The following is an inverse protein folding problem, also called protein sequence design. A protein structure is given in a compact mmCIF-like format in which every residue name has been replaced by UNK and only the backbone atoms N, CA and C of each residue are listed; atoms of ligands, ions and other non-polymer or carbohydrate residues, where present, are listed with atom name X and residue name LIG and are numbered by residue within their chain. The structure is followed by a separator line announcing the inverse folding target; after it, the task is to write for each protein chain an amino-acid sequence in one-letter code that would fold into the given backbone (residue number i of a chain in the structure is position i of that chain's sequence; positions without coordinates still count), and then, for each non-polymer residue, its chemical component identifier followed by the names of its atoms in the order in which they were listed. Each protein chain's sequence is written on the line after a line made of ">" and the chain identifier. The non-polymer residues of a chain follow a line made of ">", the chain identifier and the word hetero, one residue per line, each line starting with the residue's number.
data_IF_801043311704
#
_entry.id   IF_801043311704
#
_cell.length_a   1.000
_cell.length_b   1.000
_cell.length_c   1.000
_cell.angle_alpha   90.00
_cell.angle_beta   90.00
_cell.angle_gamma   90.00
#
_symmetry.space_group_name_H-M   'P 1'
#
loop_
_entity.id
_entity.type
_entity.pdbx_description
1 polymer ?
#
# COMPACT_ATOMS: atom_id res chain seq x y z
N UNK A 1 -5.04 19.66 -9.86
CA UNK A 1 -4.91 20.80 -8.92
C UNK A 1 -3.50 20.09 -7.69
N UNK A 2 -2.69 20.96 -7.32
CA UNK A 2 -1.59 21.67 -6.46
C UNK A 2 -2.64 21.55 -5.49
N UNK A 3 -2.68 20.37 -4.26
CA UNK A 3 -2.46 20.21 -3.05
C UNK A 3 -1.46 20.61 -2.34
N UNK A 4 -2.00 21.88 -1.42
CA UNK A 4 -0.81 22.74 -0.60
C UNK A 4 -0.21 22.21 0.24
N UNK A 5 0.16 20.78 0.37
CA UNK A 5 0.86 19.82 1.11
C UNK A 5 2.31 19.19 0.37
N UNK A 6 3.19 18.78 1.86
CA UNK A 6 4.13 17.94 1.01
C UNK A 6 2.82 16.51 0.38
N UNK A 7 3.96 15.53 -0.40
CA UNK A 7 3.13 14.36 -0.97
C UNK A 7 2.91 13.21 0.30
N UNK A 8 1.89 12.39 -0.01
CA UNK A 8 1.79 11.61 1.11
C UNK A 8 1.73 9.93 0.79
N UNK A 9 2.25 9.32 1.72
CA UNK A 9 1.95 7.78 1.68
C UNK A 9 1.20 7.81 3.16
N UNK A 10 0.81 6.43 3.15
CA UNK A 10 -0.74 6.11 4.36
C UNK A 10 -1.12 4.17 3.71
N UNK A 11 -1.68 3.58 4.54
CA UNK A 11 -2.77 2.50 4.22
C UNK A 11 -3.81 3.55 3.99
N UNK A 12 -4.71 3.58 3.55
CA UNK A 12 -5.53 4.08 2.75
C UNK A 12 -6.71 4.15 4.11
N UNK A 13 -7.64 3.53 4.44
CA UNK A 13 -8.80 3.34 5.14
C UNK A 13 -8.55 2.63 6.24
N UNK A 14 -8.40 3.39 7.29
CA UNK A 14 -8.18 3.02 8.57
C UNK A 14 -9.02 3.44 9.43
N UNK A 15 -9.87 2.29 9.99
CA UNK A 15 -11.49 2.72 10.76
C UNK A 15 -12.13 3.91 9.98
N UNK A 16 -12.09 3.84 8.62
CA UNK A 16 -13.15 4.69 7.70
C UNK A 16 -12.20 5.95 7.61
N UNK A 17 -10.84 6.31 8.23
CA UNK A 17 -10.16 7.53 7.77
C UNK A 17 -9.28 6.68 6.63
N UNK A 18 -9.10 8.14 5.37
CA UNK A 18 -8.61 7.94 4.99
C UNK A 18 -7.11 8.72 5.43
N UNK A 19 -6.41 8.96 4.14
CA UNK A 19 -5.24 9.57 3.86
C UNK A 19 -5.41 10.78 5.19
N UNK A 20 -4.31 11.16 6.42
CA UNK A 20 -4.31 11.60 7.18
C UNK A 20 -4.64 11.32 8.63
N UNK A 21 -4.97 9.61 8.29
CA UNK A 21 -4.53 8.73 9.69
C UNK A 21 -3.85 8.51 10.32
N UNK A 22 -3.43 7.34 11.03
CA UNK A 22 -2.39 6.88 11.83
C UNK A 22 -0.85 6.78 11.25
N UNK A 23 -1.20 5.96 10.04
CA UNK A 23 -0.29 5.79 9.23
C UNK A 23 0.09 6.32 8.00
N UNK A 24 0.16 8.09 8.39
CA UNK A 24 0.39 8.95 7.31
C UNK A 24 1.61 9.82 7.48
N UNK A 25 2.41 9.55 6.36
CA UNK A 25 3.88 10.22 6.27
C UNK A 25 3.63 10.92 4.83
N UNK A 26 4.29 11.95 5.36
CA UNK A 26 4.11 13.30 4.31
C UNK A 26 5.73 13.65 4.52
N UNK A 27 6.04 13.36 3.30
CA UNK A 27 7.56 13.45 2.79
C UNK A 27 7.30 13.06 0.96
N UNK A 28 8.66 13.14 0.40
CA UNK A 28 9.20 12.89 -1.00
C UNK A 28 9.57 11.20 -0.53
N UNK A 29 9.10 10.56 -1.23
CA UNK A 29 9.21 9.04 -1.21
C UNK A 29 9.68 8.61 -2.72
N UNK A 30 8.84 8.37 -3.59
CA UNK A 30 8.60 8.13 -4.89
C UNK A 30 9.85 9.44 -5.86
N UNK A 31 10.64 9.36 -6.51
CA UNK A 31 11.21 10.32 -7.40
C UNK A 31 11.11 9.83 -8.69
N UNK A 32 10.34 10.81 -9.54
CA UNK A 32 10.29 10.35 -10.72
C UNK A 32 11.66 10.03 -11.54
N UNK A 33 11.69 9.33 -12.46
CA UNK A 33 12.47 8.47 -13.50
C UNK A 33 13.84 7.44 -12.61
N UNK A 34 13.49 7.59 -11.12
CA UNK A 34 13.72 6.38 -10.58
C UNK A 34 13.83 5.71 -9.97
N UNK A 35 13.95 4.17 -10.24
CA UNK A 35 13.30 2.78 -9.66
C UNK A 35 13.46 2.97 -8.05
N UNK A 36 12.10 2.73 -7.91
CA UNK A 36 12.41 2.24 -6.12
C UNK A 36 11.25 0.94 -6.38
N UNK A 37 11.68 0.54 -4.64
CA UNK A 37 11.56 -1.02 -4.36
C UNK A 37 10.39 -0.39 -3.43
N UNK A 38 9.46 -0.98 -3.22
CA UNK A 38 8.45 -1.03 -2.23
C UNK A 38 7.90 -2.80 -1.90
N UNK A 39 8.53 -2.45 -0.84
CA UNK A 39 8.20 -4.13 0.00
C UNK A 39 6.72 -3.56 1.07
N UNK A 40 5.75 -4.72 1.26
CA UNK A 40 4.67 -4.35 2.14
C UNK A 40 4.51 -6.29 2.50
N UNK A 41 4.54 -6.26 3.79
CA UNK A 41 4.57 -7.49 4.76
C UNK A 41 3.27 -7.18 5.60
N UNK A 42 2.79 -8.19 5.33
CA UNK A 42 0.95 -8.58 5.92
C UNK A 42 1.32 -9.47 7.02
N UNK A 43 0.64 -8.98 8.28
CA UNK A 43 1.17 -10.17 9.33
C UNK A 43 -0.44 -10.37 9.93
N UNK A 44 -1.11 -11.23 10.68
CA UNK A 44 -2.33 -11.31 11.33
C UNK A 44 -2.68 -10.35 12.28
N UNK A 45 -1.75 -9.27 12.14
CA UNK A 45 -1.90 -8.18 13.45
C UNK A 45 -1.22 -6.81 12.68
N UNK A 46 -0.40 -7.01 11.52
CA UNK A 46 0.62 -5.60 11.20
C UNK A 46 0.67 -5.75 10.08
N UNK A 47 0.83 -4.49 9.11
CA UNK A 47 1.54 -4.02 8.21
C UNK A 47 2.67 -3.20 8.20
N UNK A 48 3.80 -3.50 7.52
CA UNK A 48 4.78 -2.72 7.46
C UNK A 48 5.30 -2.30 6.17
N UNK A 49 5.46 -1.32 5.93
CA UNK A 49 5.42 -1.07 4.37
C UNK A 49 7.27 -0.19 4.48
N UNK A 50 8.05 -1.05 3.49
CA UNK A 50 9.64 -0.16 3.12
C UNK A 50 9.50 0.20 1.75
N UNK A 51 10.21 1.59 1.77
CA UNK A 51 10.75 2.00 0.39
C UNK A 51 12.21 2.19 0.38
N UNK A 52 12.98 1.24 -0.71
CA UNK A 52 14.33 1.11 -0.72
C UNK A 52 15.09 0.86 0.42
N UNK A 53 14.56 -0.08 1.12
CA UNK A 53 14.87 -0.33 2.44
C UNK A 53 14.75 0.17 3.58
N UNK A 54 14.08 1.56 3.53
CA UNK A 54 13.56 2.00 4.53
C UNK A 54 12.10 2.17 5.19
N UNK A 55 12.09 1.75 5.99
CA UNK A 55 10.60 1.62 6.92
C UNK A 55 10.28 2.99 6.52
N UNK A 56 8.72 2.80 6.32
CA UNK A 56 7.88 4.10 5.64
C UNK A 56 6.76 4.18 6.40
N UNK A 57 5.76 2.97 6.64
CA UNK A 57 4.75 2.79 7.59
C UNK A 57 4.93 1.42 8.69
N UNK A 58 4.41 1.31 9.87
CA UNK A 58 4.39 0.58 10.33
C UNK A 58 3.01 0.66 10.97
N UNK A 59 2.03 -0.08 10.72
CA UNK A 59 0.88 -0.02 11.72
C UNK A 59 0.92 -1.58 12.45
N UNK A 60 0.29 -1.47 13.54
CA UNK A 60 -0.07 -2.70 14.40
C UNK A 60 -1.58 -2.47 14.75
N UNK A 61 -2.77 -4.03 14.50
CA UNK A 61 -4.07 -3.59 14.75
C UNK A 61 -5.02 -4.92 14.44
N UNK A 62 -6.26 -4.98 14.64
CA UNK A 62 -7.35 -5.59 14.06
C UNK A 62 -7.42 -5.42 12.61
N UNK A 63 -7.30 -6.30 11.89
CA UNK A 63 -7.24 -6.03 10.27
C UNK A 63 -8.61 -5.79 9.77
N UNK A 64 -9.56 -5.62 10.60
CA UNK A 64 -11.02 -5.62 10.44
C UNK A 64 -11.29 -3.99 10.65
N UNK A 65 -10.37 -3.20 10.74
CA UNK A 65 -10.10 -1.73 10.80
C UNK A 65 -9.92 -1.23 9.71
N UNK A 66 -9.22 -2.64 9.01
CA UNK A 66 -8.75 -1.75 7.85
C UNK A 66 -9.66 -2.45 6.49
N UNK A 67 -10.19 -1.19 5.53
CA UNK A 67 -10.84 -1.00 4.21
C UNK A 67 -10.43 -0.92 3.04
N UNK A 68 -10.69 -1.48 2.44
CA UNK A 68 -10.63 -0.62 0.46
C UNK A 68 -11.91 0.10 0.06
N UNK A 69 -11.59 1.09 -0.34
CA UNK A 69 -12.73 2.23 -0.71
C UNK A 69 -13.54 1.34 -1.81
N UNK A 70 -14.68 1.89 -2.52
CA UNK A 70 -15.59 1.13 -3.44
C UNK A 70 -14.53 1.43 -4.70
N UNK A 71 -14.04 2.38 -5.18
CA UNK A 71 -13.54 2.56 -6.14
C UNK A 71 -12.18 2.21 -6.73
N UNK A 72 -11.66 1.12 -6.03
CA UNK A 72 -10.36 0.56 -5.92
C UNK A 72 -10.91 -1.07 -6.03
N UNK A 73 -12.21 -1.10 -5.80
CA UNK A 73 -12.90 -2.72 -5.69
C UNK A 73 -12.66 -3.43 -7.22
N UNK A 74 -12.29 -4.57 -7.29
CA UNK A 74 -11.78 -5.41 -8.15
C UNK A 74 -12.85 -6.42 -8.65
N UNK A 75 -12.99 -7.41 -9.57
CA UNK A 75 -13.91 -8.79 -9.64
C UNK A 75 -13.42 -9.97 -8.64
N UNK A 76 -12.69 -9.51 -8.12
CA UNK A 76 -12.38 -10.72 -7.45
C UNK A 76 -11.25 -10.34 -5.91
N UNK A 77 -11.81 -9.54 -4.65
CA UNK A 77 -11.89 -9.34 -3.79
C UNK A 77 -10.52 -10.10 -3.04
N UNK A 78 -10.08 -10.95 -3.19
CA UNK A 78 -9.09 -11.85 -2.65
C UNK A 78 -7.60 -11.61 -3.64
N UNK A 79 -7.62 -11.14 -4.58
CA UNK A 79 -6.92 -10.76 -5.92
C UNK A 79 -5.88 -9.38 -5.14
N UNK A 80 -4.39 -9.73 -5.41
CA UNK A 80 -3.47 -8.78 -4.91
C UNK A 80 -3.55 -7.96 -6.77
N UNK A 81 -3.90 -6.57 -6.32
CA UNK A 81 -4.02 -5.71 -7.92
C UNK A 81 -3.28 -4.51 -7.28
N UNK A 82 -2.55 -3.99 -8.53
CA UNK A 82 -1.87 -2.63 -8.59
C UNK A 82 -2.80 -1.73 -9.10
N UNK A 83 -2.52 -0.27 -8.29
CA UNK A 83 -3.59 0.91 -9.25
C UNK A 83 -2.84 2.46 -9.08
N UNK A 84 -3.31 2.92 -9.90
CA UNK A 84 -2.46 4.13 -10.64
C UNK A 84 -3.93 5.37 -10.68
N UNK A 85 -3.54 5.91 -9.99
CA UNK A 85 -5.00 7.22 -10.38
C UNK A 85 -4.30 8.62 -10.18
N UNK A 86 -4.91 9.49 -11.46
CA UNK A 86 -4.13 10.55 -11.98
C UNK A 86 -3.07 10.81 -12.20
N UNK A 87 -2.23 9.43 -12.60
CA UNK A 87 -0.74 9.50 -12.59
C UNK A 87 -0.64 8.56 -13.59
N UNK A 88 1.36 8.56 -14.02
CA UNK A 88 1.56 7.07 -14.66
C UNK A 88 2.92 6.61 -13.95
N UNK A 89 2.77 5.23 -13.77
CA UNK A 89 3.23 4.36 -13.15
C UNK A 89 3.81 3.30 -14.03
N UNK A 90 5.45 3.14 -14.19
CA UNK A 90 5.65 2.20 -15.05
C UNK A 90 6.00 0.63 -13.50
N UNK A 91 5.18 -0.06 -13.98
CA UNK A 91 5.58 -1.30 -12.30
C UNK A 91 6.56 -2.43 -13.15
N UNK A 92 8.04 -2.21 -13.19
CA UNK A 92 8.81 -3.49 -13.49
C UNK A 92 9.28 -5.02 -13.12
N UNK A 93 8.67 -4.53 -11.97
CA UNK A 93 8.12 -6.38 -11.40
C UNK A 93 7.17 -6.00 -10.43
N UNK A 94 6.17 -7.31 -10.05
CA UNK A 94 5.50 -7.12 -8.55
C UNK A 94 5.79 -9.04 -8.43
N UNK A 95 5.77 -9.60 -7.20
CA UNK A 95 6.15 -10.67 -6.80
C UNK A 95 5.02 -10.85 -5.29
N UNK A 96 4.65 -11.83 -5.05
CA UNK A 96 3.90 -12.22 -4.23
C UNK A 96 4.35 -13.47 -3.73
N UNK A 97 5.04 -13.29 -2.05
CA UNK A 97 5.59 -14.14 -1.54
C UNK A 97 5.14 -14.81 -0.19
N UNK A 98 4.68 -15.86 0.14
CA UNK A 98 4.09 -16.06 1.10
C UNK A 98 5.00 -15.98 2.38
N UNK A 99 4.75 -15.33 3.56
CA UNK A 99 5.22 -15.29 4.91
C UNK A 99 5.31 -16.72 5.34
N UNK A 100 4.65 -17.71 5.38
CA UNK A 100 4.33 -19.27 5.80
C UNK A 100 3.38 -19.57 5.07
N UNK A 101 3.92 -21.30 5.09
CA UNK A 101 3.10 -21.98 4.26
C UNK A 101 3.24 -21.66 2.41
N UNK A 102 2.33 -22.82 2.18
CA UNK A 102 2.24 -22.83 0.41
C UNK A 102 1.34 -21.85 0.01
N UNK A 103 1.88 -20.37 -0.77
CA UNK A 103 1.11 -19.85 -1.69
C UNK A 103 0.35 -21.37 -2.60
N UNK A 104 -1.33 -20.73 -2.61
CA UNK A 104 -2.31 -21.14 -3.62
C UNK A 104 -2.70 -19.78 -4.92
N UNK A 105 -2.26 -20.54 -5.92
CA UNK A 105 -2.68 -19.20 -7.29
C UNK A 105 -4.01 -18.94 -6.95
N UNK A 106 -4.81 -17.90 -7.32
CA UNK A 106 -6.29 -17.67 -7.70
C UNK A 106 -6.46 -18.02 -8.75
N UNK A 107 -7.33 -18.81 -9.39
CA UNK A 107 -7.82 -19.85 -10.35
C UNK A 107 -7.78 -18.56 -11.69
#
# INVERSE_FOLDING_TARGET
>A
AVGDGPPASALENIDGKNVGNASTVRRDVLMKGRPSQIVCTVRKDSVTVTCDSHELIHWQGDPKRLSLSDYWKTPTDSALFLGAYDCRYRFSRATLTPLSGEGRKLR
#
